data_IF_251630772965
#
_entry.id   IF_251630772965
#
_cell.length_a   1.000
_cell.length_b   1.000
_cell.length_c   1.000
_cell.angle_alpha   90.00
_cell.angle_beta   90.00
_cell.angle_gamma   90.00
#
_symmetry.space_group_name_H-M   'P 1'
#
loop_
_entity.id
_entity.type
_entity.pdbx_description
1 polymer ?
#
# COMPACT_ATOMS: atom_id res chain seq x y z
N UNK A 1 58.42 6.09 21.34
CA UNK A 1 59.38 4.70 21.08
C UNK A 1 58.27 3.58 20.51
N UNK A 2 57.02 3.55 20.30
CA UNK A 2 56.19 2.55 19.68
C UNK A 2 56.26 2.34 18.25
N UNK A 3 55.94 3.80 17.56
CA UNK A 3 56.68 4.01 16.21
C UNK A 3 57.41 3.29 15.42
N UNK A 4 58.54 3.08 15.73
CA UNK A 4 60.13 2.53 15.57
C UNK A 4 59.85 1.26 15.81
N UNK A 5 58.85 0.81 16.76
CA UNK A 5 58.81 -0.69 16.80
C UNK A 5 57.60 -1.29 15.66
N UNK A 6 56.69 -0.53 15.78
CA UNK A 6 55.46 -0.84 14.41
C UNK A 6 55.90 -0.43 13.24
N UNK A 7 56.96 0.05 12.99
CA UNK A 7 57.67 0.39 11.30
C UNK A 7 58.26 -0.96 11.26
N UNK A 8 58.99 -1.80 12.15
CA UNK A 8 59.77 -2.64 12.33
C UNK A 8 59.40 -4.16 12.13
N UNK A 9 57.84 -4.33 12.47
CA UNK A 9 57.04 -5.17 12.59
C UNK A 9 55.90 -5.16 11.68
N UNK A 10 56.46 -4.69 10.55
CA UNK A 10 54.93 -3.76 9.67
C UNK A 10 53.99 -5.30 9.43
N UNK A 11 54.76 -6.09 8.61
CA UNK A 11 53.81 -7.05 7.87
C UNK A 11 52.68 -7.80 9.38
N UNK A 12 53.35 -8.36 10.26
CA UNK A 12 52.62 -8.55 11.41
C UNK A 12 51.54 -7.61 12.16
N UNK A 13 51.82 -6.38 12.01
CA UNK A 13 51.19 -5.00 12.76
C UNK A 13 50.11 -5.07 11.77
N UNK A 14 50.01 -5.37 10.60
CA UNK A 14 49.22 -4.85 9.35
C UNK A 14 48.19 -6.03 9.39
N UNK A 15 48.77 -7.38 9.51
CA UNK A 15 47.70 -8.56 9.67
C UNK A 15 47.25 -7.87 10.93
N UNK A 16 47.26 -7.69 11.72
CA UNK A 16 46.41 -7.93 13.08
C UNK A 16 45.56 -6.60 13.12
N UNK A 17 45.67 -5.34 12.87
CA UNK A 17 45.15 -4.41 11.99
C UNK A 17 43.78 -4.28 11.22
N UNK A 18 44.54 -5.30 10.39
CA UNK A 18 43.77 -5.60 8.80
C UNK A 18 42.56 -5.92 9.51
N UNK A 19 42.56 -7.36 10.46
CA UNK A 19 41.75 -8.03 11.09
C UNK A 19 40.54 -7.38 12.22
N UNK A 20 41.34 -6.21 12.77
CA UNK A 20 40.43 -5.57 13.78
C UNK A 20 39.56 -4.64 12.63
N UNK A 21 39.73 -3.81 11.74
CA UNK A 21 39.36 -3.03 10.79
C UNK A 21 38.35 -4.11 10.12
N UNK A 22 38.22 -5.58 9.25
CA UNK A 22 38.00 -5.60 9.09
C UNK A 22 36.45 -5.93 9.78
N UNK A 23 36.72 -6.57 10.93
CA UNK A 23 35.38 -7.20 12.17
C UNK A 23 35.01 -5.85 12.10
N UNK A 24 35.26 -4.68 12.83
CA UNK A 24 35.03 -3.31 12.47
C UNK A 24 34.09 -2.46 11.63
N UNK A 25 34.83 -2.67 10.55
CA UNK A 25 33.86 -2.12 8.61
C UNK A 25 32.43 -3.72 9.04
N UNK A 26 32.41 -4.78 9.28
CA UNK A 26 31.36 -5.79 9.21
C UNK A 26 30.50 -5.51 10.70
N UNK A 27 31.12 -4.80 11.47
CA UNK A 27 29.84 -4.33 12.66
C UNK A 27 28.97 -2.91 12.64
N UNK A 28 30.19 -1.86 11.65
CA UNK A 28 29.47 -0.60 11.11
C UNK A 28 28.50 -1.53 10.07
N UNK A 29 28.84 -1.96 9.02
CA UNK A 29 27.79 -2.34 8.18
C UNK A 29 26.69 -2.99 8.20
N UNK A 30 26.61 -4.06 9.51
CA UNK A 30 25.92 -4.65 9.94
C UNK A 30 24.53 -3.41 10.73
N UNK A 31 25.20 -2.88 11.10
CA UNK A 31 24.64 -1.52 12.61
C UNK A 31 23.40 -0.50 11.08
N UNK A 32 24.49 -0.33 9.98
CA UNK A 32 23.70 0.49 9.19
C UNK A 32 22.68 -0.21 8.15
N UNK A 33 22.71 -1.51 8.22
CA UNK A 33 22.02 -2.03 7.60
C UNK A 33 20.95 -2.48 8.70
N UNK A 34 20.89 -2.76 9.85
CA UNK A 34 19.35 -2.94 10.78
C UNK A 34 18.92 -1.49 10.40
N UNK A 35 19.46 0.00 10.90
CA UNK A 35 18.96 1.26 10.85
C UNK A 35 18.50 1.47 9.56
N UNK A 36 18.69 0.97 8.63
CA UNK A 36 17.88 0.97 6.93
C UNK A 36 17.30 0.35 7.33
N UNK A 37 16.97 -1.13 7.41
CA UNK A 37 15.50 -1.78 7.80
C UNK A 37 14.51 -0.89 8.41
N UNK A 38 15.00 -0.95 9.16
CA UNK A 38 13.77 -0.45 10.21
C UNK A 38 13.38 0.95 10.35
N UNK A 39 13.76 1.41 9.50
CA UNK A 39 13.34 2.90 8.85
C UNK A 39 12.69 2.82 7.86
N UNK A 40 12.97 1.46 6.48
CA UNK A 40 12.25 1.37 5.38
C UNK A 40 11.11 0.67 6.02
N UNK A 41 11.06 -0.40 7.12
CA UNK A 41 9.80 -0.51 7.34
C UNK A 41 8.83 -0.10 8.36
N UNK A 42 9.33 0.90 9.46
CA UNK A 42 8.34 2.34 9.73
C UNK A 42 7.66 2.46 8.55
N UNK A 43 8.23 3.24 7.90
CA UNK A 43 8.15 4.51 6.65
C UNK A 43 7.08 3.13 5.73
N UNK A 44 7.29 2.12 5.31
CA UNK A 44 6.76 0.90 4.67
C UNK A 44 5.08 0.80 5.37
N UNK A 45 5.34 0.84 6.80
CA UNK A 45 4.15 0.16 7.64
C UNK A 45 3.09 1.53 7.88
N UNK A 46 3.97 2.93 7.90
CA UNK A 46 3.03 3.87 8.49
C UNK A 46 2.14 4.66 7.28
N UNK A 47 3.03 4.61 5.73
CA UNK A 47 2.82 5.49 4.75
C UNK A 47 2.12 4.20 3.69
N UNK A 48 2.85 3.67 3.34
CA UNK A 48 2.24 2.49 1.95
C UNK A 48 1.33 1.74 2.95
N UNK A 49 1.70 0.94 3.67
CA UNK A 49 0.50 -0.22 4.03
C UNK A 49 -0.19 0.65 4.79
N UNK A 50 -0.84 1.84 5.49
CA UNK A 50 -1.55 2.06 6.31
C UNK A 50 -1.86 1.09 7.93
N UNK A 51 -0.96 0.56 7.92
CA UNK A 51 -0.79 -0.24 9.27
C UNK A 51 -0.42 0.32 10.76
N UNK A 52 0.11 1.07 10.89
CA UNK A 52 1.01 1.89 11.53
C UNK A 52 0.59 3.43 12.43
N UNK A 53 -0.50 2.77 11.95
CA UNK A 53 -1.93 4.22 12.85
C UNK A 53 -2.30 4.48 13.63
N UNK A 54 -2.44 5.02 14.38
CA UNK A 54 -3.65 4.86 15.70
C UNK A 54 -5.10 4.97 14.48
N UNK A 55 -5.95 4.28 14.77
CA UNK A 55 -6.99 4.37 14.64
C UNK A 55 -8.51 4.47 15.44
N UNK A 56 -9.25 5.37 15.23
CA UNK A 56 -10.34 6.07 16.14
C UNK A 56 -11.63 5.31 15.82
N UNK A 57 -12.28 3.83 16.49
CA UNK A 57 -13.33 4.04 16.42
C UNK A 57 -14.71 3.93 17.24
N UNK A 58 -15.63 3.60 17.37
CA UNK A 58 -16.57 4.26 18.04
C UNK A 58 -16.68 3.16 19.21
N UNK A 59 -17.35 3.50 20.08
CA UNK A 59 -17.31 2.77 21.26
C UNK A 59 -17.72 1.33 21.56
N UNK A 60 -17.18 0.46 21.08
CA UNK A 60 -17.55 -0.86 21.46
C UNK A 60 -17.50 -2.02 19.69
N UNK A 61 -16.92 -1.05 18.82
CA UNK A 61 -17.02 -0.95 17.47
C UNK A 61 -16.10 -1.93 17.01
N UNK A 62 -15.00 -2.37 18.05
CA UNK A 62 -13.54 -3.02 17.14
C UNK A 62 -14.20 -4.27 17.42
N UNK A 63 -15.15 -4.58 18.54
CA UNK A 63 -15.77 -6.06 18.59
C UNK A 63 -16.89 -6.26 18.06
N UNK A 64 -18.29 -4.90 17.84
CA UNK A 64 -19.33 -5.59 17.12
C UNK A 64 -19.75 -4.36 15.79
N UNK A 65 -18.65 -4.06 15.24
CA UNK A 65 -18.41 -3.40 14.32
C UNK A 65 -19.40 -4.97 13.32
N UNK A 66 -19.01 -5.99 13.21
CA UNK A 66 -19.55 -7.26 11.99
C UNK A 66 -20.73 -7.44 12.60
N UNK A 67 -21.26 -6.99 13.50
CA UNK A 67 -22.05 -7.41 14.16
C UNK A 67 -23.42 -6.71 13.98
N UNK A 68 -23.23 -5.35 14.01
CA UNK A 68 -24.48 -4.38 14.13
C UNK A 68 -23.64 -2.94 13.14
N UNK A 69 -22.73 -2.97 12.08
CA UNK A 69 -21.96 -2.18 10.74
C UNK A 69 -22.42 -0.36 11.21
N UNK A 70 -23.94 -0.41 11.35
CA UNK A 70 -24.73 0.62 10.91
C UNK A 70 -24.71 1.56 12.56
N UNK A 71 -24.76 0.96 13.26
CA UNK A 71 -24.65 1.21 14.77
C UNK A 71 -22.90 1.91 15.64
N UNK A 72 -21.96 0.88 14.89
CA UNK A 72 -20.31 1.26 15.20
C UNK A 72 -19.90 1.58 14.10
N UNK A 73 -20.37 2.30 13.27
CA UNK A 73 -19.82 3.38 12.04
C UNK A 73 -19.54 4.50 12.96
N UNK A 74 -18.22 5.52 12.66
CA UNK A 74 -18.38 6.94 12.72
C UNK A 74 -19.35 7.77 11.87
N UNK A 75 -19.96 8.53 12.22
CA UNK A 75 -20.74 9.33 11.47
C UNK A 75 -20.31 10.26 10.41
N UNK A 76 -20.14 11.19 9.41
CA UNK A 76 -20.08 12.02 9.06
C UNK A 76 -19.23 13.50 9.74
N UNK A 77 -20.40 13.49 10.43
CA UNK A 77 -20.52 14.64 11.32
C UNK A 77 -19.26 14.26 12.45
N UNK A 78 -19.36 12.74 12.90
CA UNK A 78 -18.10 12.52 13.84
C UNK A 78 -17.13 12.46 13.42
N UNK A 79 -16.63 12.27 12.30
CA UNK A 79 -15.11 12.68 11.32
C UNK A 79 -14.96 13.82 11.66
N UNK A 80 -15.79 14.73 10.45
CA UNK A 80 -15.60 16.16 11.04
C UNK A 80 -15.36 16.85 12.26
N UNK A 81 -15.68 16.40 13.20
CA UNK A 81 -15.54 16.74 15.05
C UNK A 81 -13.96 16.22 15.46
N UNK A 82 -13.64 15.09 14.86
CA UNK A 82 -12.47 14.50 15.39
C UNK A 82 -11.55 15.37 14.49
N UNK A 83 -11.47 15.45 13.29
CA UNK A 83 -10.56 16.09 12.55
C UNK A 83 -10.44 17.64 12.95
N UNK A 84 -11.12 18.62 13.59
CA UNK A 84 -10.76 19.83 13.86
C UNK A 84 -10.28 19.52 15.48
N UNK A 85 -10.79 18.66 16.18
CA UNK A 85 -10.02 18.99 17.77
C UNK A 85 -8.75 18.35 18.17
N UNK A 86 -8.64 17.32 17.09
CA UNK A 86 -7.43 16.05 17.09
C UNK A 86 -6.28 17.22 16.87
N UNK A 87 -6.27 18.19 15.78
CA UNK A 87 -4.74 18.29 15.62
C UNK A 87 -4.38 19.90 16.26
N UNK A 88 -5.34 19.91 17.31
CA UNK A 88 -5.25 21.35 18.41
C UNK A 88 -4.78 20.71 20.00
N UNK A 89 -5.60 19.33 19.67
CA UNK A 89 -5.06 18.84 21.20
C UNK A 89 -3.35 17.95 21.44
N UNK A 90 -3.31 17.46 20.12
CA UNK A 90 -2.16 16.46 19.83
C UNK A 90 -0.86 17.51 19.12
N UNK A 91 0.12 18.44 20.30
CA UNK A 91 1.00 18.93 19.16
C UNK A 91 2.08 17.75 18.84
N UNK A 92 2.39 16.65 18.64
CA UNK A 92 2.87 15.40 17.28
C UNK A 92 1.88 15.26 16.65
N UNK A 93 0.70 15.82 16.55
CA UNK A 93 -0.27 14.90 15.06
C UNK A 93 0.17 15.27 13.97
N UNK A 94 0.62 14.86 12.67
CA UNK A 94 0.57 15.26 11.59
C UNK A 94 -0.54 15.33 10.81
N UNK A 95 -1.11 14.78 11.00
CA UNK A 95 -2.18 13.97 9.99
C UNK A 95 -3.41 13.43 10.14
N UNK A 96 -4.61 14.01 10.04
CA UNK A 96 -5.90 13.24 10.82
C UNK A 96 -6.46 12.89 9.15
N UNK A 97 -6.97 11.90 8.70
CA UNK A 97 -8.20 11.49 7.37
C UNK A 97 -9.12 10.21 7.35
N UNK A 98 -10.23 10.09 7.35
CA UNK A 98 -10.98 9.19 7.21
C UNK A 98 -10.50 8.30 6.98
N UNK A 99 -10.68 7.31 6.86
CA UNK A 99 -10.07 5.75 6.94
C UNK A 99 -10.90 4.87 6.72
N UNK A 100 -11.29 4.10 5.18
CA UNK A 100 -12.05 3.14 5.30
C UNK A 100 -11.36 1.77 5.09
N UNK A 101 -11.72 0.30 5.65
CA UNK A 101 -11.04 -1.06 5.44
C UNK A 101 -12.13 -1.70 4.92
N UNK A 102 -12.25 -2.80 4.28
CA UNK A 102 -13.10 -3.80 3.87
C UNK A 102 -12.71 -5.08 3.06
N UNK A 103 -13.62 -6.03 3.09
CA UNK A 103 -12.76 -7.21 1.86
C UNK A 103 -13.78 -7.37 1.55
N UNK A 104 -13.79 -7.87 0.24
CA UNK A 104 -14.39 -8.83 -0.87
C UNK A 104 -13.80 -9.75 -1.88
N UNK A 105 -14.67 -10.03 -2.85
CA UNK A 105 -14.15 -10.94 -3.80
C UNK A 105 -14.10 -10.08 -5.12
N UNK A 106 -12.77 -10.16 -5.77
CA UNK A 106 -12.64 -9.39 -7.02
C UNK A 106 -12.57 -10.67 -7.87
N UNK A 107 -13.43 -9.85 -9.09
CA UNK A 107 -13.84 -11.25 -10.09
C UNK A 107 -13.39 -10.90 -11.42
N UNK A 108 -12.91 -11.47 -12.44
CA UNK A 108 -12.94 -10.81 -14.16
C UNK A 108 -13.79 -12.25 -14.83
N UNK A 109 -14.93 -12.13 -13.97
CA UNK A 109 -16.20 -13.71 -14.90
C UNK A 109 -15.82 -14.46 -14.55
N UNK A 110 -14.64 -15.14 -14.67
CA UNK A 110 -14.47 -16.71 -14.92
C UNK A 110 -13.36 -17.12 -13.48
N UNK A 111 -13.08 -16.12 -13.10
CA UNK A 111 -11.96 -16.34 -11.21
C UNK A 111 -12.37 -15.23 -10.57
N UNK A 112 -12.18 -15.65 -9.20
CA UNK A 112 -12.41 -14.52 -8.13
C UNK A 112 -11.59 -14.96 -7.64
N UNK A 113 -10.76 -13.82 -6.61
CA UNK A 113 -10.25 -13.47 -5.92
C UNK A 113 -10.56 -13.22 -4.55
N UNK A 114 -10.06 -13.17 -3.00
CA UNK A 114 -10.33 -12.72 -1.45
C UNK A 114 -9.24 -11.31 -2.07
N UNK A 115 -10.01 -10.31 -2.07
CA UNK A 115 -9.05 -9.07 -1.67
C UNK A 115 -9.34 -8.48 -0.47
N UNK A 116 -8.57 -7.51 0.15
CA UNK A 116 -8.58 -6.06 1.35
C UNK A 116 -8.94 -5.13 0.20
N UNK A 117 -9.75 -4.12 0.67
CA UNK A 117 -10.00 -2.54 0.25
C UNK A 117 -10.04 -1.87 1.46
N UNK A 118 -8.92 -0.58 0.73
CA UNK A 118 -8.28 0.79 1.30
C UNK A 118 -9.03 1.41 0.90
N UNK A 119 -10.23 2.33 1.17
CA UNK A 119 -10.32 3.59 1.42
C UNK A 119 -10.10 4.99 1.88
N UNK A 120 -9.26 5.58 1.02
CA UNK A 120 -8.29 7.10 1.57
C UNK A 120 -9.14 7.78 0.62
N UNK A 121 -9.05 9.09 1.39
CA UNK A 121 -9.35 10.81 0.36
C UNK A 121 -8.22 10.43 -0.31
N UNK A 122 -8.33 10.97 -1.82
CA UNK A 122 -6.88 11.48 -3.03
C UNK A 122 -6.29 12.34 -2.00
N UNK A 123 -6.63 13.39 -1.39
CA UNK A 123 -5.52 14.38 -0.49
C UNK A 123 -4.82 13.73 0.22
N UNK A 124 -5.19 12.43 1.12
CA UNK A 124 -4.15 12.06 2.31
C UNK A 124 -3.50 10.87 1.14
N UNK A 125 -3.91 10.35 0.08
CA UNK A 125 -2.82 9.61 -0.97
C UNK A 125 -1.63 10.54 -1.13
N UNK A 126 -2.20 11.48 -1.92
CA UNK A 126 -1.19 12.59 -2.33
C UNK A 126 -0.04 13.06 -1.23
N UNK A 127 -0.66 13.36 0.11
CA UNK A 127 0.04 14.11 1.06
C UNK A 127 1.48 12.95 1.51
N UNK A 128 0.73 11.16 1.61
CA UNK A 128 1.74 10.38 1.99
C UNK A 128 2.70 10.36 1.11
N UNK A 129 2.08 10.22 -0.36
CA UNK A 129 3.30 10.11 -1.55
C UNK A 129 4.52 10.78 -1.64
N UNK A 130 4.20 11.83 -1.41
CA UNK A 130 5.29 13.10 -1.56
C UNK A 130 5.41 13.30 -0.03
N UNK A 131 5.62 12.68 1.19
CA UNK A 131 6.09 12.72 2.47
C UNK A 131 7.60 12.42 2.31
N UNK A 132 8.16 13.25 2.96
CA UNK A 132 9.41 13.03 2.91
C UNK A 132 10.51 12.13 3.06
N UNK A 133 9.79 11.49 4.11
CA UNK A 133 10.30 10.17 4.99
C UNK A 133 10.20 8.71 3.49
N UNK A 134 9.30 8.95 3.10
CA UNK A 134 8.18 8.30 1.64
C UNK A 134 9.63 8.12 0.73
N UNK A 135 9.97 9.40 0.33
CA UNK A 135 10.76 9.56 -0.95
C UNK A 135 11.89 9.72 -0.48
N UNK A 136 12.58 9.47 0.85
CA UNK A 136 14.04 9.68 1.38
C UNK A 136 14.32 7.72 1.41
N UNK A 137 13.18 7.21 2.48
CA UNK A 137 13.39 5.82 2.80
C UNK A 137 12.77 4.79 1.80
N UNK A 138 12.14 4.92 0.81
CA UNK A 138 10.90 4.00 0.01
C UNK A 138 10.38 4.62 -1.59
N UNK A 139 11.53 5.55 -2.29
CA UNK A 139 10.84 6.15 -3.29
C UNK A 139 10.80 5.02 -4.22
N UNK A 140 10.82 3.96 -4.53
CA UNK A 140 10.02 2.74 -5.45
C UNK A 140 9.03 2.29 -5.14
N UNK A 141 8.47 2.29 -3.89
CA UNK A 141 7.28 1.84 -3.44
C UNK A 141 6.48 2.95 -3.61
N UNK A 142 6.80 3.74 -4.19
CA UNK A 142 5.71 5.38 -5.17
C UNK A 142 5.33 4.50 -6.16
N UNK A 143 6.42 4.18 -7.34
CA UNK A 143 6.52 4.06 -8.45
C UNK A 143 4.83 2.90 -9.07
N UNK A 144 4.06 3.77 -9.28
CA UNK A 144 2.80 2.50 -9.51
C UNK A 144 3.78 2.00 -11.27
N UNK A 145 3.61 0.40 -11.15
CA UNK A 145 4.35 -0.43 -12.33
C UNK A 145 3.58 -0.02 -13.68
N UNK A 146 2.11 0.26 -13.74
CA UNK A 146 1.37 0.64 -14.25
C UNK A 146 0.28 1.77 -14.43
N UNK A 147 0.13 2.69 -15.33
CA UNK A 147 -1.36 3.77 -15.25
C UNK A 147 -0.94 5.03 -13.99
N UNK A 148 -2.41 5.15 -13.73
CA UNK A 148 -1.99 6.79 -13.50
C UNK A 148 -2.83 6.70 -11.66
N UNK A 149 -1.81 7.61 -10.50
CA UNK A 149 -2.86 7.34 -9.42
C UNK A 149 -4.35 8.05 -9.07
N UNK A 150 -4.80 7.69 -8.28
CA UNK A 150 -5.85 8.74 -7.57
C UNK A 150 -5.67 9.97 -7.43
N UNK A 151 -4.45 10.39 -7.29
CA UNK A 151 -4.32 11.60 -7.33
C UNK A 151 -4.20 12.52 -8.64
N UNK A 152 -4.05 11.97 -9.72
CA UNK A 152 -3.88 12.48 -11.16
C UNK A 152 -5.21 12.44 -11.74
N UNK A 153 -6.96 12.33 -11.46
CA UNK A 153 -7.91 12.90 -12.02
C UNK A 153 -8.50 11.57 -12.64
N UNK A 154 -8.23 10.68 -11.26
CA UNK A 154 -9.16 9.33 -11.77
C UNK A 154 -10.63 9.77 -11.47
N UNK A 155 -11.18 8.99 -12.61
CA UNK A 155 -13.20 8.63 -12.10
C UNK A 155 -13.32 8.07 -10.63
N UNK A 156 -14.65 8.21 -10.31
CA UNK A 156 -15.22 8.27 -8.87
C UNK A 156 -15.42 6.90 -9.52
N UNK A 157 -15.05 6.12 -10.41
CA UNK A 157 -15.53 4.21 -10.57
C UNK A 157 -13.89 3.41 -11.05
N UNK A 158 -13.15 4.01 -10.33
CA UNK A 158 -11.64 3.69 -10.87
C UNK A 158 -11.29 2.93 -9.33
N UNK A 159 -10.35 2.06 -9.79
CA UNK A 159 -9.86 1.51 -8.39
C UNK A 159 -7.90 1.47 -8.60
N UNK A 160 -7.15 1.62 -7.86
CA UNK A 160 -5.76 1.46 -7.38
C UNK A 160 -5.60 -0.54 -7.52
N UNK A 161 -4.92 -1.17 -8.22
CA UNK A 161 -5.07 -2.42 -7.50
C UNK A 161 -3.76 -3.06 -7.58
N UNK A 162 -3.50 -3.81 -6.45
CA UNK A 162 -1.71 -4.27 -6.23
C UNK A 162 -1.86 -5.46 -7.29
N UNK A 163 -0.70 -5.47 -8.29
CA UNK A 163 0.01 -5.90 -9.38
C UNK A 163 -0.43 -7.49 -9.44
N UNK A 164 0.31 -8.02 -8.01
CA UNK A 164 -0.25 -9.27 -7.77
C UNK A 164 -1.45 -9.74 -7.67
N UNK A 165 -2.61 -8.94 -7.43
CA UNK A 165 -4.10 -9.19 -7.03
C UNK A 165 -4.70 -9.38 -9.16
N UNK A 166 -3.78 -8.52 -9.25
CA UNK A 166 -4.01 -7.96 -11.15
C UNK A 166 -3.48 -9.36 -12.01
N UNK A 167 -2.02 -9.89 -11.88
CA UNK A 167 -1.93 -10.76 -12.45
C UNK A 167 -2.70 -12.31 -11.78
N UNK A 168 -3.19 -12.31 -10.75
CA UNK A 168 -3.92 -13.62 -10.34
C UNK A 168 -5.24 -13.70 -10.92
N UNK A 169 -6.00 -12.62 -11.51
CA UNK A 169 -7.27 -12.37 -12.16
C UNK A 169 -6.95 -11.71 -13.32
N UNK A 170 -5.57 -12.26 -14.20
CA UNK A 170 -5.27 -12.04 -15.03
C UNK A 170 -5.65 -10.80 -16.10
N UNK A 171 -5.16 -9.87 -15.79
CA UNK A 171 -5.85 -8.28 -16.15
C UNK A 171 -4.34 -7.28 -16.04
N UNK A 172 -3.57 -7.80 -16.63
CA UNK A 172 -2.63 -6.57 -17.36
C UNK A 172 -2.50 -5.32 -17.30
N UNK A 173 -3.80 -5.35 -18.19
CA UNK A 173 -3.83 -3.52 -18.81
C UNK A 173 -4.94 -2.89 -17.65
N UNK A 174 -4.70 -1.45 -17.87
CA UNK A 174 -5.63 -0.66 -16.68
C UNK A 174 -6.31 0.52 -17.71
N UNK A 175 -7.10 1.15 -17.71
CA UNK A 175 -8.36 1.93 -17.98
C UNK A 175 -7.33 2.43 -19.21
N UNK A 176 -6.42 3.79 -19.26
CA UNK A 176 -5.59 4.19 -19.67
C UNK A 176 -4.93 3.24 -20.89
N UNK A 177 -4.64 1.84 -21.05
CA UNK A 177 -4.29 1.55 -22.09
C UNK A 177 -4.89 1.04 -23.62
N UNK A 178 -6.45 1.40 -23.11
CA UNK A 178 -7.17 0.51 -23.86
C UNK A 178 -8.12 1.66 -24.10
N UNK A 179 -8.80 1.70 -25.46
CA UNK A 179 -9.90 2.77 -26.13
C UNK A 179 -10.88 1.88 -25.20
N UNK A 180 -11.55 3.16 -24.92
CA UNK A 180 -13.16 3.15 -24.50
C UNK A 180 -13.57 2.36 -25.40
N UNK A 181 -14.02 0.92 -24.50
CA UNK A 181 -14.80 -0.10 -25.75
C UNK A 181 -15.92 -0.52 -25.12
N UNK A 182 -16.62 -1.08 -25.29
CA UNK A 182 -18.09 -2.29 -24.42
C UNK A 182 -17.32 -3.52 -24.51
N UNK A 183 -16.90 -4.49 -23.77
CA UNK A 183 -16.45 -5.83 -23.81
C UNK A 183 -18.09 -6.57 -23.73
N UNK A 184 -17.93 -7.71 -24.48
CA UNK A 184 -18.59 -9.18 -25.07
C UNK A 184 -18.56 -9.22 -22.98
N UNK A 185 -20.06 -10.27 -22.99
CA UNK A 185 -20.33 -10.93 -21.68
C UNK A 185 -19.84 -12.47 -22.20
N UNK A 186 -18.73 -12.51 -21.25
CA UNK A 186 -18.43 -13.87 -21.28
C UNK A 186 -19.34 -15.22 -20.76
N UNK A 187 -19.44 -16.01 -21.99
CA UNK A 187 -20.20 -16.54 -21.69
C UNK A 187 -19.15 -18.39 -21.49
N UNK A 188 -18.31 -18.56 -21.71
CA UNK A 188 -17.55 -19.46 -21.34
C UNK A 188 -16.51 -19.50 -21.43
N UNK A 189 -15.57 -20.00 -20.06
CA UNK A 189 -14.18 -19.94 -19.40
C UNK A 189 -13.77 -20.62 -20.05
N UNK A 190 -13.74 -21.64 -20.36
CA UNK A 190 -12.57 -22.37 -21.21
C UNK A 190 -11.94 -22.35 -22.83
N UNK A 191 -13.10 -21.22 -23.24
CA UNK A 191 -12.33 -21.04 -24.25
C UNK A 191 -11.04 -20.09 -24.39
N UNK A 192 -9.74 -20.77 -25.52
CA UNK A 192 -9.19 -19.80 -25.63
C UNK A 192 -9.23 -17.81 -25.95
N UNK A 193 -10.16 -17.65 -26.56
CA UNK A 193 -10.80 -16.68 -26.45
C UNK A 193 -11.09 -15.47 -25.80
N UNK A 194 -11.85 -15.99 -24.73
CA UNK A 194 -12.31 -15.66 -23.45
C UNK A 194 -10.80 -15.34 -23.04
N UNK A 195 -9.77 -15.75 -22.62
CA UNK A 195 -8.89 -15.87 -22.12
C UNK A 195 -8.19 -14.41 -22.49
N UNK A 196 -8.00 -14.09 -23.71
CA UNK A 196 -7.80 -12.68 -24.85
C UNK A 196 -8.55 -11.57 -24.57
N UNK A 197 -9.49 -12.12 -24.04
CA UNK A 197 -10.77 -11.03 -23.87
C UNK A 197 -10.45 -10.35 -22.40
N UNK A 198 -10.21 -11.33 -21.52
CA UNK A 198 -10.39 -11.30 -20.05
C UNK A 198 -8.90 -9.90 -19.99
N UNK A 199 -7.63 -10.39 -20.78
CA UNK A 199 -6.55 -9.82 -20.67
C UNK A 199 -6.79 -8.36 -21.32
N UNK A 200 -7.72 -8.36 -22.44
CA UNK A 200 -7.74 -6.96 -22.70
C UNK A 200 -8.55 -6.03 -21.99
N UNK A 201 -9.61 -6.55 -21.16
CA UNK A 201 -10.77 -5.82 -20.66
C UNK A 201 -9.70 -5.25 -19.28
N UNK A 202 -10.15 -3.95 -18.49
CA UNK A 202 -9.38 -3.37 -17.74
C UNK A 202 -10.36 -3.70 -16.30
N UNK A 203 -11.76 -3.87 -16.41
CA UNK A 203 -13.07 -3.52 -15.73
C UNK A 203 -12.97 -5.12 -14.62
N UNK A 204 -13.14 -5.17 -13.66
CA UNK A 204 -13.28 -5.78 -12.53
C UNK A 204 -14.28 -5.70 -11.82
N UNK A 205 -15.16 -6.99 -11.52
CA UNK A 205 -16.27 -6.90 -10.79
C UNK A 205 -15.62 -7.19 -8.84
N UNK A 206 -16.20 -6.56 -8.11
CA UNK A 206 -16.02 -6.12 -7.56
C UNK A 206 -16.99 -6.90 -5.91
N UNK A 207 -17.04 -7.71 -5.52
CA UNK A 207 -18.78 -8.27 -4.46
C UNK A 207 -17.65 -7.57 -3.00
N UNK A 208 -18.47 -6.96 -2.62
CA UNK A 208 -18.22 -6.95 -0.75
C UNK A 208 -19.31 -6.50 -0.38
N UNK A 209 -18.97 -6.46 1.48
CA UNK A 209 -20.10 -5.89 1.99
C UNK A 209 -19.92 -4.52 2.26
N UNK A 210 -21.04 -4.12 2.37
CA UNK A 210 -21.06 -2.52 2.19
C UNK A 210 -21.05 -2.27 3.98
N UNK A 211 -21.00 -0.97 4.02
CA UNK A 211 -20.58 -0.85 5.42
C UNK A 211 -22.58 -0.28 6.15
N UNK A 212 -23.15 -0.52 5.53
CA UNK A 212 -24.41 -1.21 5.74
C UNK A 212 -24.96 -2.12 6.32
N UNK A 213 -23.88 -3.20 6.21
CA UNK A 213 -23.86 -4.34 6.34
C UNK A 213 -24.40 -5.28 4.85
N UNK A 214 -24.98 -4.67 4.13
CA UNK A 214 -25.28 -5.81 3.07
C UNK A 214 -24.17 -5.46 1.75
N UNK A 215 -25.02 -6.77 1.02
CA UNK A 215 -23.76 -7.15 -0.18
C UNK A 215 -23.87 -6.28 -1.52
N UNK A 216 -22.81 -5.74 -1.69
CA UNK A 216 -22.91 -4.89 -2.81
C UNK A 216 -22.18 -5.41 -3.99
N UNK A 217 -22.77 -6.00 -5.28
CA UNK A 217 -21.45 -5.67 -6.17
C UNK A 217 -21.57 -4.65 -7.19
N UNK A 218 -20.27 -4.22 -7.79
CA UNK A 218 -20.01 -2.95 -8.35
C UNK A 218 -18.95 -3.25 -9.28
N UNK A 219 -19.10 -3.02 -10.46
CA UNK A 219 -18.27 -3.21 -11.74
C UNK A 219 -17.39 -1.78 -12.06
N UNK A 220 -16.01 -2.26 -11.74
CA UNK A 220 -14.67 -0.91 -11.43
C UNK A 220 -13.97 -1.31 -12.51
N UNK A 221 -13.36 -0.02 -12.73
CA UNK A 221 -11.97 -0.23 -13.80
C UNK A 221 -10.62 0.21 -12.77
N UNK A 222 -9.87 -0.60 -13.43
CA UNK A 222 -8.37 -0.47 -12.80
C UNK A 222 -7.40 0.84 -13.05
N UNK A 223 -7.65 2.02 -13.07
CA UNK A 223 -6.92 3.13 -13.15
C UNK A 223 -5.21 2.76 -13.01
N UNK A 224 -4.56 2.45 -12.55
CA UNK A 224 -3.29 2.07 -12.03
C UNK A 224 -2.78 0.72 -11.19
N UNK A 225 -1.82 -0.20 -11.41
CA UNK A 225 -1.31 -1.06 -10.74
C UNK A 225 0.16 -0.53 -9.90
N UNK A 226 0.11 -1.01 -8.56
CA UNK A 226 1.28 -0.76 -7.82
C UNK A 226 2.01 -1.79 -7.09
N UNK A 227 3.31 -1.88 -6.90
CA UNK A 227 3.79 -2.93 -6.11
C UNK A 227 3.66 -3.06 -5.28
N UNK A 228 2.96 -3.90 -4.36
CA UNK A 228 2.98 -4.53 -3.14
C UNK A 228 4.45 -5.63 -2.60
#
# INVERSE_FOLDING_TARGET
>A
MTWRNLRRNLRRSLLMGATIASGYIGLLLMFAYIDRVDQYLMVNAVYVNHSGHVRVYKSGGLEKFFQKPRKYVLNPEDVKTLEQILPSEITKLEKVSPYIEGMGLASNSCQYQPFRLKGIPSETDRWMRTHPMVQEWTPELLILKRGESFSAGSSADSILMAAGLARLLGKPLVRGDVAEQVFPLITDCASAQTKALIQKNPEVQLLAQAFDGGMNAEETSISGQYST
#
